data_IF_646570577691
#
_entry.id   IF_646570577691
#
_cell.length_a   1.000
_cell.length_b   1.000
_cell.length_c   1.000
_cell.angle_alpha   90.00
_cell.angle_beta   90.00
_cell.angle_gamma   90.00
#
_symmetry.space_group_name_H-M   'P 1'
#
loop_
_entity.id
_entity.type
_entity.pdbx_description
1 polymer ?
#
# COMPACT_ATOMS: atom_id res chain seq x y z
N UNK A 1 5.55 25.85 27.47
CA UNK A 1 4.92 25.70 26.20
C UNK A 1 4.86 24.14 26.20
N UNK A 2 3.43 23.98 25.67
CA UNK A 2 3.34 22.80 25.40
C UNK A 2 3.35 22.34 24.19
N UNK A 3 4.00 21.05 23.92
CA UNK A 3 3.89 20.75 22.99
C UNK A 3 2.55 19.87 22.47
N UNK A 4 2.41 20.21 21.13
CA UNK A 4 1.34 20.06 20.61
C UNK A 4 1.41 18.49 20.00
N UNK A 5 0.21 17.16 20.82
CA UNK A 5 0.84 15.77 20.22
C UNK A 5 0.37 16.02 18.44
N UNK A 6 0.99 15.29 17.71
CA UNK A 6 0.72 15.02 16.49
C UNK A 6 -0.19 14.66 16.22
N UNK A 7 -1.31 15.34 15.80
CA UNK A 7 -2.37 14.49 15.28
C UNK A 7 -2.44 13.48 13.86
N UNK A 8 -2.97 12.16 14.21
CA UNK A 8 -3.15 11.53 12.78
C UNK A 8 -3.80 12.22 11.76
N UNK A 9 -3.32 12.66 10.63
CA UNK A 9 -3.83 12.80 9.28
C UNK A 9 -4.21 11.84 8.44
N UNK A 10 -5.30 11.71 8.07
CA UNK A 10 -6.12 10.29 7.28
C UNK A 10 -6.12 11.40 6.02
N UNK A 11 -5.80 10.48 4.75
CA UNK A 11 -6.50 11.08 3.48
C UNK A 11 -6.37 10.27 2.15
N UNK A 12 -7.25 9.67 1.38
CA UNK A 12 -6.42 8.93 0.01
C UNK A 12 -7.35 9.42 -1.15
N UNK A 13 -6.33 8.80 -2.08
CA UNK A 13 -6.82 9.38 -3.92
C UNK A 13 -7.68 8.07 -4.01
N UNK A 14 -8.69 8.45 -4.70
CA UNK A 14 -9.60 7.19 -5.37
C UNK A 14 -10.00 7.67 -6.72
N UNK A 15 -10.35 7.23 -7.47
CA UNK A 15 -10.45 7.21 -9.25
C UNK A 15 -12.52 8.30 -8.45
N UNK A 16 -12.61 8.97 -9.92
CA UNK A 16 -14.07 9.83 -9.67
C UNK A 16 -14.92 8.77 -9.13
N UNK A 17 -15.12 7.44 -10.24
CA UNK A 17 -16.30 6.51 -9.53
C UNK A 17 -15.66 5.81 -8.27
N UNK A 18 -14.52 6.01 -7.87
CA UNK A 18 -14.51 5.34 -6.34
C UNK A 18 -14.21 3.99 -6.81
N UNK A 19 -13.99 2.99 -7.64
CA UNK A 19 -14.00 1.88 -7.52
C UNK A 19 -12.80 1.26 -7.64
N UNK A 20 -11.94 2.53 -7.69
CA UNK A 20 -10.47 2.26 -7.53
C UNK A 20 -9.91 3.29 -6.43
N UNK A 21 -9.11 2.99 -5.88
CA UNK A 21 -7.66 3.91 -4.52
C UNK A 21 -6.49 3.84 -5.32
N UNK A 22 -6.21 4.66 -5.32
CA UNK A 22 -4.30 4.73 -5.81
C UNK A 22 -3.63 4.80 -4.66
N UNK A 23 -3.64 5.69 -3.89
CA UNK A 23 -2.90 5.67 -2.38
C UNK A 23 -4.08 6.19 -1.46
N UNK A 24 -3.64 5.43 -0.26
CA UNK A 24 -3.97 5.94 1.06
C UNK A 24 -2.62 6.27 2.43
N UNK A 25 -2.99 7.34 2.71
CA UNK A 25 -2.50 7.57 3.34
C UNK A 25 -2.80 8.23 4.93
N UNK A 26 -1.30 8.15 5.96
CA UNK A 26 -1.54 8.42 6.92
C UNK A 26 -0.21 8.79 7.48
N UNK A 27 -0.35 9.76 8.54
CA UNK A 27 0.69 10.81 8.79
C UNK A 27 0.52 11.05 10.27
N UNK A 28 1.88 11.11 11.38
CA UNK A 28 1.45 11.08 12.98
C UNK A 28 2.15 11.64 13.02
N UNK A 29 3.64 11.53 12.23
CA UNK A 29 4.81 12.44 12.81
C UNK A 29 5.53 13.87 12.33
N UNK A 30 6.15 14.66 12.41
CA UNK A 30 6.90 15.77 12.41
C UNK A 30 7.15 16.18 10.70
N UNK A 31 8.16 15.34 10.37
CA UNK A 31 8.51 14.98 9.55
C UNK A 31 7.91 14.63 7.63
N UNK A 32 8.10 15.15 6.67
CA UNK A 32 7.48 14.28 5.33
C UNK A 32 7.67 13.04 4.93
N UNK A 33 8.46 12.49 5.64
CA UNK A 33 9.05 11.45 4.98
C UNK A 33 8.05 10.07 5.62
N UNK A 34 7.98 8.82 4.68
CA UNK A 34 6.91 8.28 4.77
C UNK A 34 7.69 6.81 3.94
N UNK A 35 6.79 5.64 4.67
CA UNK A 35 7.10 4.48 3.97
C UNK A 35 6.13 4.70 3.26
N UNK A 36 6.45 3.85 1.73
CA UNK A 36 5.04 3.15 1.10
C UNK A 36 5.23 2.01 1.09
N UNK A 37 3.90 1.40 1.37
CA UNK A 37 3.74 -0.06 0.91
C UNK A 37 3.17 -0.28 0.25
N UNK A 38 3.52 -1.26 -0.76
CA UNK A 38 2.65 -2.04 -2.12
C UNK A 38 1.96 -3.00 -1.68
N UNK A 39 1.04 -3.44 -1.94
CA UNK A 39 -0.41 -4.39 -1.44
C UNK A 39 -0.27 -5.17 -2.53
N UNK A 40 -1.78 -6.48 -2.12
CA UNK A 40 -2.19 -6.54 -3.72
C UNK A 40 -3.61 -6.00 -3.87
N UNK A 41 -4.88 -5.61 -3.43
CA UNK A 41 -5.27 -4.79 -3.73
C UNK A 41 -6.04 -4.18 -2.66
N UNK A 42 -6.80 -2.59 -2.56
CA UNK A 42 -7.70 -1.71 -1.31
C UNK A 42 -8.82 -2.73 -0.91
N UNK A 43 -9.24 -2.94 0.00
CA UNK A 43 -9.99 -3.22 0.86
C UNK A 43 -10.85 -2.14 1.25
N UNK A 44 -11.06 -2.13 2.15
CA UNK A 44 -12.81 -1.12 2.95
C UNK A 44 -11.82 0.10 3.55
N UNK A 45 -10.74 0.21 3.80
CA UNK A 45 -9.97 1.15 4.53
C UNK A 45 -10.29 2.53 3.22
N UNK A 46 -10.77 3.41 3.76
CA UNK A 46 -10.71 4.77 2.76
C UNK A 46 -9.90 6.24 3.93
N UNK A 47 -10.30 7.39 3.70
CA UNK A 47 -9.70 8.44 4.18
C UNK A 47 -10.36 8.60 5.80
N UNK A 48 -11.45 8.08 6.13
CA UNK A 48 -11.78 8.23 7.77
C UNK A 48 -11.43 6.53 8.43
N UNK A 49 -11.84 5.48 7.86
CA UNK A 49 -11.57 4.01 8.43
C UNK A 49 -10.30 3.45 8.16
N UNK A 50 -9.90 2.77 9.14
CA UNK A 50 -8.47 1.92 8.59
C UNK A 50 -8.96 0.51 9.45
N UNK A 51 -8.47 -0.41 8.54
CA UNK A 51 -8.46 -1.30 8.63
C UNK A 51 -7.41 -2.52 8.85
N UNK A 52 -8.07 -3.99 9.46
CA UNK A 52 -6.50 -4.23 9.83
C UNK A 52 -5.43 -4.72 9.25
N UNK A 53 -5.37 -4.23 8.10
CA UNK A 53 -4.19 -4.40 7.09
C UNK A 53 -3.12 -3.13 7.32
N UNK A 54 -4.28 -2.28 7.08
CA UNK A 54 -3.41 -0.62 7.59
C UNK A 54 -3.07 -0.10 8.88
N UNK A 55 -3.67 -1.05 9.81
CA UNK A 55 -3.29 -0.76 11.28
C UNK A 55 -2.03 -1.28 11.71
N UNK A 56 -1.77 -2.57 10.93
CA UNK A 56 -0.48 -3.58 10.98
C UNK A 56 0.51 -2.78 10.28
N UNK A 57 0.35 -2.38 9.07
CA UNK A 57 1.30 -1.36 8.01
C UNK A 57 1.92 -0.08 9.27
N UNK A 58 0.74 0.47 9.58
CA UNK A 58 0.96 1.65 10.66
C UNK A 58 2.18 1.50 11.32
N UNK A 59 1.70 -0.15 11.93
CA UNK A 59 2.68 -0.37 13.06
C UNK A 59 4.09 -0.25 12.75
N UNK A 60 4.49 -0.98 11.70
CA UNK A 60 5.44 -1.11 11.19
C UNK A 60 6.55 0.24 10.62
N UNK A 61 5.65 0.77 10.21
CA UNK A 61 5.74 2.49 9.65
C UNK A 61 6.38 2.79 11.35
N UNK A 62 5.72 3.24 12.09
CA UNK A 62 5.70 3.78 13.35
C UNK A 62 7.41 2.92 13.95
N UNK A 63 7.26 1.33 14.06
CA UNK A 63 8.16 1.58 14.94
C UNK A 63 9.81 1.10 13.90
N UNK A 64 10.24 1.20 12.30
CA UNK A 64 10.86 1.83 11.76
C UNK A 64 11.26 3.18 12.00
N UNK A 65 10.30 3.83 12.63
CA UNK A 65 10.84 5.48 12.97
C UNK A 65 10.43 6.69 11.76
N UNK A 66 9.34 6.07 10.63
CA UNK A 66 9.21 7.01 9.67
C UNK A 66 7.46 7.76 10.55
N UNK A 67 7.21 8.85 9.83
CA UNK A 67 6.92 10.24 10.34
C UNK A 67 5.20 9.94 9.37
N UNK A 68 5.15 8.86 8.39
CA UNK A 68 3.87 8.47 8.06
C UNK A 68 3.82 7.09 6.79
N UNK A 69 3.18 6.80 6.97
CA UNK A 69 2.55 5.67 5.81
C UNK A 69 1.95 5.77 4.46
N UNK A 70 1.98 5.34 3.04
CA UNK A 70 1.41 5.32 2.06
C UNK A 70 1.57 4.16 1.55
N UNK A 71 -0.27 3.41 1.34
CA UNK A 71 -0.42 2.40 0.82
C UNK A 71 -0.89 2.89 -0.96
N UNK A 72 -0.34 1.54 -1.56
CA UNK A 72 -0.76 1.58 -2.57
C UNK A 72 -0.65 0.22 -3.09
N UNK A 73 -0.84 -0.14 -4.33
CA UNK A 73 -1.72 -1.66 -4.69
C UNK A 73 -0.90 -1.83 -6.33
N UNK A 74 -0.88 -2.93 -6.15
CA UNK A 74 -0.58 -3.84 -7.33
C UNK A 74 -1.53 -3.76 -8.37
N UNK A 75 -2.93 -3.40 -7.79
CA UNK A 75 -4.50 -3.57 -8.43
C UNK A 75 -4.93 -2.65 -7.63
N UNK A 76 -5.33 -1.30 -8.16
CA UNK A 76 -6.21 -0.37 -7.79
C UNK A 76 -7.54 -0.80 -7.34
N UNK A 77 -7.88 -1.49 -8.05
CA UNK A 77 -9.61 -1.96 -7.89
C UNK A 77 -9.74 -2.59 -6.57
N UNK A 78 -11.55 -1.84 -5.84
CA UNK A 78 -11.10 -2.16 -4.48
C UNK A 78 -12.04 -2.97 -4.52
N UNK A 79 -11.91 -4.41 -3.51
CA UNK A 79 -12.18 -5.80 -3.95
C UNK A 79 -12.01 -6.32 -2.35
N UNK A 80 -12.83 -6.65 -1.40
CA UNK A 80 -12.85 -7.43 -0.43
C UNK A 80 -12.50 -8.66 -0.77
N UNK A 81 -12.53 -9.78 -1.64
CA UNK A 81 -12.43 -11.10 -1.80
C UNK A 81 -11.73 -11.07 -3.35
N UNK A 82 -10.94 -11.81 -3.52
CA UNK A 82 -9.63 -11.99 -4.76
C UNK A 82 -10.55 -12.49 -5.38
N UNK A 83 -11.85 -13.09 -5.23
CA UNK A 83 -12.51 -13.65 -6.49
C UNK A 83 -13.13 -12.34 -6.98
N UNK A 84 -13.42 -11.31 -6.22
CA UNK A 84 -14.14 -10.17 -7.39
C UNK A 84 -12.75 -9.54 -8.46
N UNK A 85 -11.51 -9.33 -7.32
CA UNK A 85 -10.49 -8.92 -8.19
C UNK A 85 -10.50 -9.14 -9.80
N UNK A 86 -10.03 -10.82 -9.72
CA UNK A 86 -10.23 -11.31 -11.02
C UNK A 86 -11.15 -11.74 -11.77
N UNK A 87 -12.29 -10.97 -11.18
CA UNK A 87 -13.69 -11.19 -12.21
C UNK A 87 -13.47 -9.89 -13.07
N UNK A 88 -13.00 -8.48 -12.20
CA UNK A 88 -13.37 -7.67 -13.14
C UNK A 88 -12.32 -7.07 -14.25
N UNK A 89 -12.39 -6.10 -15.02
CA UNK A 89 -12.01 -6.29 -16.63
C UNK A 89 -11.02 -5.55 -16.67
N UNK A 90 -10.85 -4.64 -16.06
CA UNK A 90 -9.69 -3.78 -15.40
C UNK A 90 -9.11 -3.73 -13.79
N UNK A 91 -8.68 -4.60 -13.34
CA UNK A 91 -8.27 -4.63 -12.25
C UNK A 91 -7.10 -3.68 -11.46
N UNK A 92 -6.01 -3.26 -12.65
CA UNK A 92 -5.22 -2.87 -12.20
C UNK A 92 -5.45 -0.84 -11.86
N UNK A 93 -6.40 -1.04 -13.04
CA UNK A 93 -6.94 0.92 -12.25
C UNK A 93 -6.21 1.74 -13.70
N UNK A 94 -6.71 2.38 -14.65
CA UNK A 94 -5.86 3.43 -15.44
C UNK A 94 -4.78 4.00 -15.15
N UNK A 95 -5.10 4.46 -14.26
CA UNK A 95 -3.99 5.41 -13.45
C UNK A 95 -2.80 5.03 -12.28
N UNK A 96 -2.97 3.79 -12.19
CA UNK A 96 -2.39 3.31 -11.05
C UNK A 96 -0.85 3.20 -11.32
N UNK A 97 -0.24 2.44 -12.82
CA UNK A 97 1.03 2.61 -12.83
C UNK A 97 2.07 4.04 -12.41
N UNK A 98 1.21 4.82 -13.18
CA UNK A 98 1.59 6.10 -12.72
C UNK A 98 1.96 7.15 -11.43
N UNK A 99 0.75 6.38 -10.58
CA UNK A 99 0.36 6.82 -9.29
C UNK A 99 2.18 5.74 -8.45
N UNK A 100 2.13 4.36 -8.63
CA UNK A 100 3.38 3.98 -8.13
C UNK A 100 4.38 4.34 -8.70
N UNK A 101 4.74 4.98 -9.59
CA UNK A 101 6.26 5.31 -10.19
C UNK A 101 6.11 6.71 -9.31
N UNK A 102 5.26 7.56 -9.49
CA UNK A 102 5.20 8.87 -8.53
C UNK A 102 5.62 8.94 -6.40
N UNK A 103 4.70 8.00 -6.60
CA UNK A 103 4.80 7.31 -4.94
C UNK A 103 6.33 6.73 -4.58
N UNK A 104 6.30 6.04 -5.46
CA UNK A 104 8.11 5.24 -5.18
C UNK A 104 9.13 5.85 -5.25
N UNK A 105 9.24 6.88 -6.09
CA UNK A 105 10.07 8.26 -6.40
C UNK A 105 10.35 9.01 -4.77
N UNK A 106 9.13 9.58 -4.43
CA UNK A 106 8.98 10.30 -3.29
C UNK A 106 9.22 9.12 -1.65
N UNK A 107 9.22 8.43 -1.87
CA UNK A 107 9.22 7.46 -0.51
C UNK A 107 10.50 6.95 -0.14
N UNK A 108 10.84 7.29 1.17
CA UNK A 108 12.30 7.04 1.84
C UNK A 108 12.37 5.73 1.96
N UNK A 109 11.51 4.79 1.71
CA UNK A 109 11.57 3.35 1.93
C UNK A 109 10.05 2.60 0.78
N UNK A 110 10.29 1.64 0.04
CA UNK A 110 9.76 0.79 -0.58
C UNK A 110 9.51 -0.49 -0.32
N UNK A 111 8.57 -0.82 0.63
CA UNK A 111 7.91 -2.10 0.62
C UNK A 111 6.94 -2.83 0.17
N UNK A 112 7.23 -3.92 -0.50
CA UNK A 112 6.08 -4.90 -1.36
C UNK A 112 5.71 -5.60 -0.27
N UNK A 113 4.52 -6.11 -0.45
CA UNK A 113 3.97 -6.81 1.04
C UNK A 113 2.55 -7.25 0.52
N UNK A 114 2.11 -8.02 -1.16
CA UNK A 114 1.43 -8.72 -1.81
C UNK A 114 0.79 -9.37 -2.18
N UNK A 115 2.15 -10.40 -1.27
CA UNK A 115 1.49 -11.65 -0.95
C UNK A 115 1.58 -12.69 -2.46
N UNK A 116 0.74 -13.79 -2.28
CA UNK A 116 1.00 -15.23 -3.57
C UNK A 116 0.04 -14.50 -4.60
N UNK A 117 -0.84 -13.74 -4.21
CA UNK A 117 -1.85 -13.27 -5.77
C UNK A 117 -1.14 -12.42 -6.21
N UNK A 118 0.23 -12.05 -5.98
CA UNK A 118 1.16 -11.04 -7.05
C UNK A 118 1.47 -11.43 -8.33
N UNK A 119 1.15 -13.04 -8.17
CA UNK A 119 1.67 -13.42 -9.62
C UNK A 119 0.06 -12.97 -10.64
N UNK A 120 -1.11 -12.57 -10.23
CA UNK A 120 -2.02 -12.86 -11.18
C UNK A 120 -1.78 -11.61 -12.69
N UNK A 121 -2.07 -11.93 -13.33
CA UNK A 121 -1.65 -10.97 -14.88
C UNK A 121 -0.46 -10.77 -14.71
N UNK A 122 1.07 -11.41 -13.86
CA UNK A 122 2.36 -11.04 -14.23
C UNK A 122 2.39 -9.79 -13.54
N UNK A 123 1.86 -9.42 -12.71
CA UNK A 123 1.49 -8.01 -11.98
C UNK A 123 2.98 -7.79 -10.74
N UNK A 124 2.62 -8.33 -10.39
CA UNK A 124 4.40 -8.46 -9.60
C UNK A 124 5.62 -7.89 -9.80
N UNK A 125 5.87 -8.55 -11.50
CA UNK A 125 7.00 -9.03 -12.20
C UNK A 125 6.52 -7.09 -13.20
N UNK A 126 5.76 -7.30 -13.34
CA UNK A 126 5.76 -5.72 -14.24
C UNK A 126 5.59 -4.56 -13.20
N UNK A 127 4.97 -4.40 -11.73
CA UNK A 127 5.87 -3.31 -11.12
C UNK A 127 6.76 -3.36 -10.97
N UNK A 128 7.65 -4.45 -10.45
CA UNK A 128 8.78 -4.56 -10.36
C UNK A 128 10.00 -4.07 -11.63
N UNK A 129 9.50 -4.25 -12.67
CA UNK A 129 10.34 -3.86 -13.44
C UNK A 129 10.32 -2.09 -13.57
N UNK A 130 9.19 -1.09 -13.39
CA UNK A 130 9.13 0.17 -13.23
C UNK A 130 9.44 0.63 -12.10
N UNK A 131 9.66 0.32 -11.13
CA UNK A 131 10.19 0.80 -9.72
C UNK A 131 11.16 0.48 -9.34
N UNK A 132 11.98 1.74 -8.25
CA UNK A 132 13.56 1.35 -8.16
C UNK A 132 13.29 0.21 -7.16
N UNK A 133 14.21 -0.16 -6.26
CA UNK A 133 14.65 -1.04 -5.54
C UNK A 133 13.63 -1.41 -4.49
N UNK A 134 13.01 -2.08 -4.57
CA UNK A 134 12.17 -2.80 -3.22
C UNK A 134 12.43 -3.22 -2.14
N UNK A 135 12.45 -3.29 -1.16
CA UNK A 135 12.43 -4.48 -0.06
C UNK A 135 11.06 -4.72 0.46
N UNK A 136 11.40 -6.17 1.10
CA UNK A 136 10.04 -7.12 1.82
C UNK A 136 10.46 -7.35 3.35
N UNK A 137 9.55 -7.64 4.02
CA UNK A 137 9.87 -8.17 5.10
C UNK A 137 9.72 -9.26 5.44
N UNK A 138 9.55 -10.13 4.60
CA UNK A 138 9.72 -12.06 4.34
C UNK A 138 9.15 -12.56 3.11
N UNK A 139 9.99 -13.52 2.27
CA UNK A 139 9.28 -13.88 1.10
C UNK A 139 8.68 -15.03 1.81
N UNK A 140 7.61 -15.30 1.30
CA UNK A 140 6.82 -16.82 1.23
C UNK A 140 7.38 -18.13 0.68
N UNK A 141 7.02 -18.86 0.44
CA UNK A 141 8.13 -20.31 -0.09
C UNK A 141 7.02 -20.54 -1.83
N UNK A 142 6.43 -19.42 -2.09
CA UNK A 142 6.32 -19.44 -3.91
C UNK A 142 7.29 -17.97 -4.14
N UNK A 143 7.93 -17.41 -3.55
CA UNK A 143 9.18 -16.37 -3.94
C UNK A 143 8.32 -14.57 -3.52
N UNK A 144 7.20 -14.88 -3.55
CA UNK A 144 6.24 -13.68 -3.42
C UNK A 144 6.96 -12.89 -2.23
N UNK A 145 6.19 -11.89 -1.77
CA UNK A 145 6.41 -10.71 -0.42
C UNK A 145 5.43 -11.08 0.45
N UNK A 146 5.34 -11.35 1.56
CA UNK A 146 4.73 -12.16 2.40
C UNK A 146 3.66 -10.73 2.62
N UNK A 147 2.45 -11.39 2.88
CA UNK A 147 1.18 -10.01 3.34
C UNK A 147 1.30 -9.72 4.71
N UNK A 148 1.26 -8.40 5.13
CA UNK A 148 1.44 -7.98 6.46
C UNK A 148 1.01 -8.68 7.68
N UNK A 149 -0.53 -8.79 7.64
CA UNK A 149 -1.21 -10.13 8.14
C UNK A 149 -0.95 -10.78 8.97
N UNK A 150 0.19 -11.66 7.70
CA UNK A 150 0.55 -12.84 8.84
C UNK A 150 1.94 -12.86 8.84
N UNK A 151 2.51 -12.13 9.14
CA UNK A 151 3.62 -11.60 9.78
C UNK A 151 3.76 -11.28 11.48
N UNK A 152 4.97 -12.23 12.18
CA UNK A 152 4.98 -11.84 13.46
C UNK A 152 5.28 -9.93 13.74
N UNK A 153 4.76 -9.88 14.96
CA UNK A 153 4.90 -8.55 15.70
C UNK A 153 6.37 -8.42 15.64
#
# INVERSE_FOLDING_TARGET
MTKSVPTLQRSANFSRCRQYRYALWRHWGPGDDFLLLIGLNPSTADHRQDDPTIRRCMGFARDWGYSGLCVANLFAYRATYPEDLFATDNPVGPKNDRWLRKLARQADLVVAAWGNHGRFMDRASAVSAQLPAMHCIRLNGSGEPAHPLYLPK
#
